data_IF_583407773765
#
_entry.id   IF_583407773765
#
_cell.length_a   1.000
_cell.length_b   1.000
_cell.length_c   1.000
_cell.angle_alpha   90.00
_cell.angle_beta   90.00
_cell.angle_gamma   90.00
#
_symmetry.space_group_name_H-M   'P 1'
#
loop_
_entity.id
_entity.type
_entity.pdbx_description
1 polymer ?
#
# COMPACT_ATOMS: atom_id res chain seq x y z
N UNK A 1 2.19 -17.98 -28.74
CA UNK A 1 3.66 -17.54 -29.28
C UNK A 1 3.75 -16.34 -28.56
N UNK A 2 4.83 -17.53 -27.19
CA UNK A 2 5.31 -16.99 -26.49
C UNK A 2 6.48 -15.51 -26.86
N UNK A 3 6.19 -14.65 -26.64
CA UNK A 3 6.67 -12.94 -26.75
C UNK A 3 8.16 -12.92 -26.22
N UNK A 4 8.96 -13.11 -26.67
CA UNK A 4 10.65 -12.86 -26.54
C UNK A 4 10.38 -11.71 -24.87
N UNK A 5 11.08 -11.47 -23.75
CA UNK A 5 10.99 -11.06 -22.79
C UNK A 5 12.43 -10.27 -23.05
N UNK A 6 12.01 -8.56 -23.58
CA UNK A 6 12.87 -8.35 -23.86
C UNK A 6 14.43 -8.43 -22.09
N UNK A 7 15.49 -8.46 -22.72
CA UNK A 7 16.38 -9.28 -22.26
C UNK A 7 16.52 -7.33 -21.37
N UNK A 8 15.78 -7.20 -20.18
CA UNK A 8 16.29 -6.39 -18.86
C UNK A 8 17.64 -5.72 -18.96
N UNK A 9 18.18 -4.76 -18.53
CA UNK A 9 19.45 -4.36 -18.41
C UNK A 9 19.53 -5.23 -16.89
N UNK A 10 20.29 -5.65 -16.43
CA UNK A 10 21.08 -6.39 -15.35
C UNK A 10 20.56 -5.28 -14.30
N UNK A 11 19.91 -5.49 -12.83
CA UNK A 11 19.35 -4.99 -12.18
C UNK A 11 20.52 -4.32 -11.17
N UNK A 12 21.19 -3.15 -10.75
CA UNK A 12 21.46 -2.67 -10.09
C UNK A 12 21.35 -2.76 -8.46
N UNK A 13 22.06 -3.53 -7.95
CA UNK A 13 22.03 -4.96 -7.00
C UNK A 13 23.24 -3.98 -5.96
N UNK A 14 23.01 -3.36 -4.51
CA UNK A 14 23.88 -2.63 -3.86
C UNK A 14 25.29 -3.67 -3.17
N UNK A 15 25.63 -3.88 -3.61
CA UNK A 15 27.20 -4.88 -3.56
C UNK A 15 28.61 -4.13 -3.17
N UNK A 16 28.85 -3.83 -2.06
CA UNK A 16 28.34 -4.09 -0.66
C UNK A 16 26.64 -3.46 -0.17
N UNK A 17 26.39 -3.69 0.83
CA UNK A 17 25.21 -3.01 0.65
C UNK A 17 25.56 -1.31 1.46
N UNK A 18 24.79 -0.31 1.21
CA UNK A 18 24.92 0.57 1.25
C UNK A 18 25.62 1.40 3.19
N UNK A 19 26.24 1.62 3.36
CA UNK A 19 26.65 1.97 4.66
C UNK A 19 25.91 2.80 5.42
N UNK A 20 25.75 3.11 6.79
CA UNK A 20 25.00 4.11 7.41
C UNK A 20 25.34 5.61 7.08
N UNK A 21 24.93 6.48 7.05
CA UNK A 21 25.44 7.89 6.06
C UNK A 21 25.37 7.89 4.69
N UNK A 22 24.92 6.75 4.31
CA UNK A 22 24.41 7.14 2.61
C UNK A 22 23.12 7.75 2.82
N UNK A 23 22.86 7.93 1.26
CA UNK A 23 21.44 8.51 0.77
C UNK A 23 20.49 8.00 0.36
N UNK A 24 19.38 8.05 0.77
CA UNK A 24 18.16 7.11 0.05
C UNK A 24 17.81 8.43 -0.59
N UNK A 25 16.84 7.96 -1.69
CA UNK A 25 15.93 8.80 -1.95
C UNK A 25 14.80 8.08 -2.16
N UNK A 26 13.62 8.95 -1.70
CA UNK A 26 11.80 9.01 -1.72
C UNK A 26 11.51 9.60 -2.84
N UNK A 27 10.68 8.71 -3.85
CA UNK A 27 9.89 9.56 -4.87
C UNK A 27 8.46 9.64 -4.51
N UNK A 28 7.93 10.83 -3.72
CA UNK A 28 6.40 11.10 -3.47
C UNK A 28 6.55 11.88 -1.66
N UNK A 29 6.31 12.41 -1.50
CA UNK A 29 6.13 13.09 -0.21
C UNK A 29 4.99 13.28 0.78
N UNK A 30 4.26 11.82 0.66
CA UNK A 30 3.27 11.88 1.62
C UNK A 30 3.48 11.26 2.71
N UNK A 31 2.84 10.49 3.86
CA UNK A 31 2.57 9.92 4.73
C UNK A 31 3.80 8.58 5.03
N UNK A 32 3.89 7.62 3.82
CA UNK A 32 4.57 7.04 3.64
C UNK A 32 5.82 7.19 3.47
N UNK A 33 5.82 8.29 2.85
CA UNK A 33 7.63 8.81 2.85
C UNK A 33 8.10 9.66 3.94
N UNK A 34 7.16 10.07 4.54
CA UNK A 34 7.20 10.71 6.17
C UNK A 34 7.79 9.70 7.18
N UNK A 35 7.13 8.46 6.94
CA UNK A 35 7.41 7.40 8.02
C UNK A 35 8.74 6.63 7.66
N UNK A 36 8.70 6.73 6.00
CA UNK A 36 10.36 6.19 5.36
C UNK A 36 11.02 6.68 6.07
N UNK A 37 11.13 8.43 5.73
CA UNK A 37 12.46 8.74 6.06
C UNK A 37 12.81 9.07 7.59
N UNK A 38 11.92 8.81 8.94
CA UNK A 38 11.74 8.13 10.04
C UNK A 38 12.66 6.67 10.51
N UNK A 39 12.40 5.61 9.28
CA UNK A 39 12.77 4.76 9.79
C UNK A 39 14.48 4.41 9.21
N UNK A 40 14.30 5.12 7.78
CA UNK A 40 16.21 5.12 7.29
C UNK A 40 17.08 6.40 8.60
N UNK A 41 16.42 7.23 8.95
CA UNK A 41 17.00 8.14 9.58
C UNK A 41 17.54 7.03 11.17
N UNK A 42 16.57 6.36 11.62
CA UNK A 42 17.50 5.67 12.72
C UNK A 42 18.40 4.48 12.55
N UNK A 43 18.43 4.40 10.86
CA UNK A 43 19.50 3.36 10.60
C UNK A 43 21.22 4.13 10.63
N UNK A 44 20.69 5.45 10.47
CA UNK A 44 21.68 6.70 10.09
C UNK A 44 22.16 7.19 8.79
N UNK A 45 20.59 6.69 7.89
CA UNK A 45 21.03 7.04 6.42
C UNK A 45 20.38 8.50 6.52
N UNK A 46 20.85 9.06 5.47
CA UNK A 46 20.32 10.87 5.09
C UNK A 46 19.11 10.21 4.57
N UNK A 47 17.77 11.24 3.87
CA UNK A 47 16.67 10.84 3.01
C UNK A 47 16.69 12.25 1.66
N UNK A 48 16.67 11.81 0.76
CA UNK A 48 16.37 13.35 -0.05
C UNK A 48 15.17 12.75 -0.27
N UNK A 49 13.77 13.73 -0.49
CA UNK A 49 12.57 13.47 -1.15
C UNK A 49 12.43 14.34 -2.32
N UNK A 50 11.91 13.44 -3.39
CA UNK A 50 11.37 14.71 -4.57
C UNK A 50 9.70 14.49 -4.02
N UNK A 51 8.89 15.81 -4.41
CA UNK A 51 8.18 15.96 -4.12
C UNK A 51 7.39 17.31 -4.84
N UNK A 52 6.09 17.55 -5.39
CA UNK A 52 6.36 18.75 -5.87
C UNK A 52 5.40 19.70 -4.79
N UNK A 53 4.73 19.39 -3.78
CA UNK A 53 4.30 19.84 -2.65
C UNK A 53 5.00 21.10 -1.96
N UNK A 54 4.72 21.73 -1.28
CA UNK A 54 4.80 22.78 -0.57
C UNK A 54 4.97 22.49 0.86
N UNK A 55 3.51 21.87 1.51
CA UNK A 55 3.32 21.34 2.24
C UNK A 55 3.68 19.71 2.64
N UNK A 56 4.66 19.20 2.03
CA UNK A 56 5.00 17.40 2.07
C UNK A 56 5.33 17.09 3.37
N UNK A 57 4.47 16.42 3.97
CA UNK A 57 4.51 15.36 5.29
C UNK A 57 6.28 14.85 5.04
N UNK A 58 6.51 13.92 3.98
CA UNK A 58 8.09 13.79 3.66
C UNK A 58 8.86 14.62 3.48
N UNK A 59 8.87 15.65 3.17
CA UNK A 59 9.92 16.95 2.67
C UNK A 59 9.95 17.84 4.14
N UNK A 60 8.99 17.85 5.01
CA UNK A 60 9.03 18.29 6.21
C UNK A 60 10.18 17.69 7.12
N UNK A 61 10.89 16.88 6.95
CA UNK A 61 11.56 15.85 8.14
C UNK A 61 12.48 15.15 6.60
N UNK A 62 12.72 15.61 5.98
CA UNK A 62 13.67 14.83 5.37
C UNK A 62 15.17 15.89 5.25
N UNK A 63 16.26 15.41 5.09
CA UNK A 63 17.60 15.97 5.13
C UNK A 63 17.57 16.85 3.85
N UNK A 64 16.92 16.12 2.57
CA UNK A 64 16.83 17.36 1.59
C UNK A 64 15.35 17.09 0.69
N UNK A 65 14.60 18.37 0.38
CA UNK A 65 13.62 18.28 -0.58
C UNK A 65 14.08 18.80 -1.78
N UNK A 66 13.82 17.83 -2.63
CA UNK A 66 13.73 18.44 -4.24
C UNK A 66 11.94 18.74 -4.76
N UNK A 67 11.80 20.21 -4.45
CA UNK A 67 10.63 20.88 -5.10
C UNK A 67 10.31 20.25 -6.77
N UNK A 68 10.25 19.25 -7.47
CA UNK A 68 9.31 19.41 -8.50
C UNK A 68 8.55 18.26 -8.68
N UNK A 69 8.26 18.23 -10.17
CA UNK A 69 7.47 16.97 -10.69
C UNK A 69 8.08 15.91 -10.60
N UNK A 70 7.28 14.57 -10.48
CA UNK A 70 7.60 13.25 -10.77
C UNK A 70 8.83 13.01 -12.14
N UNK A 71 8.25 13.52 -13.34
CA UNK A 71 8.68 13.55 -14.57
C UNK A 71 9.91 14.80 -14.63
N UNK A 72 10.57 15.53 -13.38
CA UNK A 72 11.02 16.67 -13.89
C UNK A 72 12.65 15.80 -14.57
N UNK A 73 13.30 15.50 -15.27
CA UNK A 73 14.56 15.37 -15.38
C UNK A 73 15.86 15.83 -14.95
N UNK A 74 15.60 16.89 -14.43
CA UNK A 74 16.92 17.46 -13.71
C UNK A 74 17.04 17.46 -12.17
N UNK A 75 15.66 16.95 -11.52
CA UNK A 75 15.16 16.75 -10.16
C UNK A 75 15.41 15.49 -10.45
N UNK A 76 15.67 14.45 -11.06
CA UNK A 76 15.71 12.75 -10.98
C UNK A 76 17.00 13.17 -11.62
N UNK A 77 17.80 13.38 -12.04
CA UNK A 77 19.19 13.45 -12.26
C UNK A 77 20.00 13.84 -10.99
N UNK A 78 19.37 14.74 -10.35
CA UNK A 78 20.39 15.02 -9.03
C UNK A 78 19.80 14.32 -7.80
N UNK A 79 18.74 13.42 -7.95
CA UNK A 79 17.97 12.61 -6.93
C UNK A 79 18.85 11.43 -7.09
N UNK A 80 19.09 11.02 -8.49
CA UNK A 80 19.67 9.59 -8.95
C UNK A 80 21.64 9.97 -8.67
N UNK A 81 22.10 10.97 -8.73
CA UNK A 81 23.48 11.50 -8.32
C UNK A 81 23.62 11.47 -7.18
N UNK A 82 22.30 11.85 -6.05
CA UNK A 82 23.01 11.71 -4.78
C UNK A 82 22.38 11.10 -3.71
N UNK A 83 21.84 9.95 -4.45
CA UNK A 83 21.88 8.80 -3.51
C UNK A 83 21.82 7.33 -4.00
N UNK A 84 22.13 6.69 -3.43
CA UNK A 84 22.70 5.15 -3.55
C UNK A 84 21.94 4.21 -4.14
N UNK A 85 20.25 4.13 -3.67
CA UNK A 85 19.49 3.90 -4.01
C UNK A 85 17.94 4.50 -3.70
N UNK A 86 16.83 4.23 -4.45
CA UNK A 86 15.61 5.42 -4.40
C UNK A 86 14.72 3.90 -4.45
N UNK A 87 14.09 4.76 -3.49
CA UNK A 87 11.84 3.68 -3.71
C UNK A 87 11.45 4.62 -3.88
N UNK A 88 10.14 4.74 -4.19
CA UNK A 88 8.26 5.07 -3.85
C UNK A 88 7.73 4.75 -3.31
N UNK A 89 6.81 6.00 -2.63
CA UNK A 89 5.82 6.30 -1.67
C UNK A 89 4.67 5.92 -2.33
N UNK A 90 3.77 6.05 -3.49
CA UNK A 90 2.84 5.84 -4.05
C UNK A 90 2.96 4.77 -5.14
N UNK A 91 1.66 4.28 -5.08
CA UNK A 91 1.54 3.06 -6.73
C UNK A 91 1.66 4.04 -7.98
N UNK A 92 1.37 4.95 -8.19
CA UNK A 92 1.01 5.50 -9.09
C UNK A 92 2.29 6.58 -9.98
N UNK A 93 3.51 6.77 -9.01
CA UNK A 93 4.55 6.83 -9.55
C UNK A 93 5.07 6.83 -10.93
N UNK A 94 5.29 7.39 -11.86
CA UNK A 94 5.24 7.34 -13.18
C UNK A 94 6.25 6.67 -13.55
N UNK A 95 6.13 4.53 -13.74
CA UNK A 95 7.47 3.69 -14.09
C UNK A 95 8.12 4.35 -14.53
N UNK A 96 8.30 5.18 -16.04
CA UNK A 96 9.44 5.94 -16.50
C UNK A 96 10.32 6.66 -15.85
N UNK A 97 9.52 7.25 -14.75
CA UNK A 97 10.88 8.08 -13.61
C UNK A 97 11.42 6.89 -12.84
N UNK A 98 10.99 5.97 -12.36
CA UNK A 98 11.66 4.69 -11.68
C UNK A 98 13.02 3.82 -12.73
N UNK A 99 12.47 4.08 -13.77
CA UNK A 99 13.35 3.78 -15.21
C UNK A 99 14.37 4.57 -15.59
N UNK A 100 14.28 5.85 -15.53
CA UNK A 100 14.93 6.64 -15.48
C UNK A 100 16.49 6.61 -14.36
N UNK A 101 15.69 6.99 -13.34
CA UNK A 101 16.86 6.70 -12.02
C UNK A 101 17.26 5.10 -12.29
N UNK A 102 16.64 4.17 -12.55
CA UNK A 102 17.74 2.97 -12.45
C UNK A 102 18.89 2.92 -13.46
N UNK A 103 19.26 3.93 -14.00
CA UNK A 103 20.41 3.99 -14.95
C UNK A 103 21.31 5.14 -14.50
N UNK A 104 21.17 5.65 -13.15
CA UNK A 104 22.08 6.19 -12.01
C UNK A 104 22.54 5.14 -10.74
N UNK A 105 20.93 5.12 -10.37
CA UNK A 105 21.51 4.17 -8.84
C UNK A 105 20.72 3.40 -8.96
N UNK A 106 20.52 2.18 -7.75
CA UNK A 106 19.64 1.23 -7.62
C UNK A 106 18.16 1.99 -6.98
N UNK A 107 17.14 1.34 -7.82
CA UNK A 107 15.92 1.53 -8.12
C UNK A 107 15.30 0.26 -7.05
N UNK A 108 14.17 0.17 -5.90
CA UNK A 108 13.25 -0.75 -5.79
C UNK A 108 12.36 -0.60 -4.93
N UNK A 109 11.19 -0.89 -5.18
CA UNK A 109 11.27 -1.80 -6.08
C UNK A 109 11.38 -1.59 -7.86
N UNK A 110 11.95 -2.04 -8.59
CA UNK A 110 11.77 -1.78 -10.52
C UNK A 110 10.52 -1.27 -10.86
N UNK A 111 10.96 -0.32 -11.37
CA UNK A 111 9.47 0.41 -12.40
C UNK A 111 8.66 -0.31 -13.03
N UNK A 112 9.32 -1.88 -13.82
CA UNK A 112 8.33 -3.14 -14.38
C UNK A 112 7.25 -3.48 -13.00
N UNK A 113 8.14 -4.19 -12.04
CA UNK A 113 6.87 -4.85 -10.91
C UNK A 113 6.06 -3.29 -10.40
N UNK A 114 6.72 -2.16 -9.90
CA UNK A 114 5.30 -1.20 -10.09
C UNK A 114 4.47 -0.74 -11.40
N UNK A 115 4.78 -1.46 -12.56
CA UNK A 115 3.80 -1.00 -13.68
C UNK A 115 2.89 -1.93 -13.56
N UNK A 116 3.02 -3.28 -13.02
CA UNK A 116 2.09 -4.38 -13.28
C UNK A 116 0.98 -3.77 -12.21
N UNK A 117 1.20 -2.94 -11.35
CA UNK A 117 0.00 -2.79 -10.09
C UNK A 117 -0.60 -1.33 -10.66
N UNK A 118 0.23 -0.93 -11.52
CA UNK A 118 -0.55 0.43 -12.23
C UNK A 118 -1.92 0.30 -12.70
N UNK A 119 -2.16 -1.12 -13.23
CA UNK A 119 -3.16 -0.92 -14.15
C UNK A 119 -4.30 -2.19 -13.63
N UNK A 120 -5.23 -2.31 -13.07
CA UNK A 120 -6.04 -3.50 -12.74
C UNK A 120 -6.23 -5.10 -13.50
N UNK A 121 -6.29 -4.44 -14.91
CA UNK A 121 -6.52 -5.73 -15.69
C UNK A 121 -5.50 -6.23 -15.92
N UNK A 122 -3.69 -6.01 -15.98
CA UNK A 122 -2.77 -6.45 -15.80
C UNK A 122 -2.53 -6.56 -14.63
N UNK A 123 -2.60 -6.18 -13.13
CA UNK A 123 -2.26 -6.70 -12.21
C UNK A 123 -3.12 -8.13 -12.03
N UNK A 124 -4.58 -8.49 -12.58
CA UNK A 124 -5.20 -9.42 -12.26
C UNK A 124 -5.41 -10.62 -12.81
N UNK A 125 -4.53 -10.29 -14.35
CA UNK A 125 -3.82 -11.31 -15.24
C UNK A 125 -2.48 -12.22 -14.63
N UNK A 126 -1.63 -10.92 -14.40
CA UNK A 126 -0.51 -11.60 -13.75
C UNK A 126 -0.51 -12.09 -12.44
N UNK A 127 -1.75 -12.07 -11.71
CA UNK A 127 -1.78 -12.53 -10.28
C UNK A 127 -2.80 -13.98 -11.27
N UNK A 128 -3.06 -13.59 -11.83
CA UNK A 128 -3.98 -15.74 -12.38
C UNK A 128 -2.91 -16.14 -13.11
N UNK A 129 -1.89 -15.89 -13.74
CA UNK A 129 -0.76 -16.34 -14.37
C UNK A 129 0.21 -17.14 -13.28
N UNK A 130 0.21 -16.14 -12.18
CA UNK A 130 0.75 -17.16 -10.65
C UNK A 130 -0.08 -18.41 -10.23
N UNK A 131 -1.16 -17.99 -11.42
CA UNK A 131 -2.07 -19.39 -10.55
C UNK A 131 -2.62 -19.29 -9.04
N UNK A 132 -3.53 -18.16 -8.84
CA UNK A 132 -3.91 -17.56 -7.84
C UNK A 132 -5.22 -17.10 -8.13
N UNK A 133 -6.64 -17.52 -7.77
CA UNK A 133 -7.68 -16.88 -7.74
C UNK A 133 -7.98 -15.34 -7.70
N UNK A 134 -8.26 -14.52 -8.03
CA UNK A 134 -8.86 -13.54 -8.33
C UNK A 134 -10.95 -13.29 -8.40
N UNK A 135 -11.25 -12.10 -7.62
CA UNK A 135 -12.84 -12.15 -8.02
C UNK A 135 -12.82 -12.52 -9.60
N UNK A 136 -13.94 -13.29 -10.04
CA UNK A 136 -14.44 -12.99 -11.40
C UNK A 136 -14.55 -11.94 -12.32
N UNK A 137 -13.70 -11.22 -13.48
CA UNK A 137 -13.38 -9.74 -14.09
C UNK A 137 -14.24 -10.28 -15.60
N UNK A 138 -13.98 -8.64 -16.26
CA UNK A 138 -14.28 -8.61 -17.61
C UNK A 138 -13.17 -7.55 -17.79
N UNK A 139 -11.77 -7.57 -19.02
CA UNK A 139 -11.36 -6.25 -19.38
C UNK A 139 -12.45 -5.26 -20.28
N UNK A 140 -12.60 -4.09 -19.63
CA UNK A 140 -13.31 -2.98 -20.34
C UNK A 140 -12.52 -1.89 -21.54
N UNK A 141 -12.72 -2.00 -22.72
CA UNK A 141 -11.81 -1.22 -23.35
C UNK A 141 -12.91 -0.24 -24.32
N UNK A 142 -14.15 -0.36 -24.33
CA UNK A 142 -15.20 -0.37 -25.03
C UNK A 142 -16.56 -0.40 -24.53
N UNK A 143 -17.61 0.02 -24.53
CA UNK A 143 -18.81 0.25 -24.41
C UNK A 143 -19.21 -1.55 -25.11
N UNK A 144 -18.92 -1.77 -26.03
CA UNK A 144 -19.07 -3.36 -26.61
C UNK A 144 -18.43 -4.13 -25.68
N UNK A 145 -17.61 -4.04 -25.23
CA UNK A 145 -16.59 -5.39 -24.09
C UNK A 145 -18.27 -5.61 -23.25
N UNK A 146 -18.62 -4.21 -22.52
CA UNK A 146 -19.91 -4.31 -21.73
C UNK A 146 -21.01 -5.33 -22.01
N UNK A 147 -21.49 -5.09 -23.26
CA UNK A 147 -22.28 -5.33 -24.16
C UNK A 147 -22.43 -6.75 -24.20
N UNK A 148 -21.11 -7.54 -24.28
CA UNK A 148 -20.58 -8.80 -24.44
C UNK A 148 -20.63 -9.45 -22.72
N UNK A 149 -20.51 -8.85 -21.90
CA UNK A 149 -19.94 -9.14 -20.68
C UNK A 149 -20.65 -10.53 -20.51
N UNK A 150 -19.97 -11.49 -19.09
CA UNK A 150 -21.43 -12.08 -19.06
C UNK A 150 -22.23 -12.00 -17.81
N UNK A 151 -23.31 -12.17 -17.74
CA UNK A 151 -24.37 -11.84 -17.19
C UNK A 151 -24.53 -11.90 -15.49
N UNK A 152 -23.76 -13.16 -15.46
CA UNK A 152 -22.98 -13.66 -14.18
C UNK A 152 -22.08 -12.67 -13.14
N UNK A 153 -21.36 -11.52 -13.87
CA UNK A 153 -20.21 -10.48 -13.50
C UNK A 153 -21.79 -9.90 -12.65
N UNK A 154 -22.94 -9.77 -12.93
CA UNK A 154 -24.07 -8.60 -12.48
C UNK A 154 -24.81 -9.22 -11.53
N UNK A 155 -25.17 -8.33 -9.92
CA UNK A 155 -24.54 -6.84 -10.09
C UNK A 155 -22.65 -6.83 -9.60
N UNK A 156 -22.38 -6.07 -10.09
CA UNK A 156 -20.61 -5.56 -10.77
C UNK A 156 -20.00 -4.81 -9.90
N UNK A 157 -18.92 -4.34 -10.01
CA UNK A 157 -18.32 -3.15 -9.30
C UNK A 157 -17.37 -2.96 -10.82
N UNK A 158 -17.64 -1.92 -11.87
CA UNK A 158 -16.79 -1.24 -12.77
C UNK A 158 -16.21 -0.77 -11.94
N UNK A 159 -14.63 -0.87 -12.29
CA UNK A 159 -13.12 0.36 -11.81
C UNK A 159 -12.69 0.64 -12.96
N UNK A 160 -11.94 1.90 -13.08
CA UNK A 160 -11.38 2.10 -13.78
C UNK A 160 -10.02 1.86 -13.98
N UNK A 161 -8.91 0.88 -14.53
CA UNK A 161 -8.04 0.62 -14.58
C UNK A 161 -6.65 1.12 -14.29
N UNK A 162 -6.69 2.19 -14.25
CA UNK A 162 -5.52 2.82 -13.62
C UNK A 162 -6.03 4.23 -13.12
N UNK A 163 -5.20 4.82 -12.00
CA UNK A 163 -4.97 6.01 -11.27
C UNK A 163 -6.58 5.58 -10.12
N UNK A 164 -7.53 4.80 -9.92
CA UNK A 164 -8.34 4.51 -8.98
C UNK A 164 -7.61 4.60 -7.77
N UNK A 165 -8.28 5.07 -6.66
CA UNK A 165 -7.66 4.89 -5.28
C UNK A 165 -9.33 4.98 -4.61
N UNK A 166 -9.37 4.77 -3.23
CA UNK A 166 -9.94 5.04 -2.18
C UNK A 166 -11.52 5.13 -2.54
N UNK A 167 -11.82 4.25 -3.47
CA UNK A 167 -13.12 4.00 -4.18
C UNK A 167 -13.66 5.25 -5.41
N UNK A 168 -12.64 6.21 -5.38
CA UNK A 168 -12.35 6.76 -6.29
C UNK A 168 -11.96 6.09 -7.97
N UNK A 169 -13.06 6.49 -9.28
CA UNK A 169 -13.03 5.97 -10.68
C UNK A 169 -14.13 4.90 -10.14
N UNK A 170 -14.70 3.89 -9.76
CA UNK A 170 -15.15 3.10 -8.98
C UNK A 170 -17.34 3.29 -9.25
N UNK A 171 -17.83 2.49 -10.11
CA UNK A 171 -19.27 2.26 -9.38
C UNK A 171 -19.87 0.80 -9.33
N UNK A 172 -20.57 0.85 -8.46
CA UNK A 172 -21.33 -0.60 -8.13
C UNK A 172 -22.75 -0.54 -9.31
N UNK A 173 -22.52 -1.61 -9.96
CA UNK A 173 -23.60 -1.45 -11.17
C UNK A 173 -24.66 -3.07 -11.28
N UNK A 174 -25.93 -2.63 -10.90
CA UNK A 174 -26.79 -3.32 -11.28
C UNK A 174 -27.03 -4.23 -12.77
N UNK A 175 -26.59 -3.53 -13.98
CA UNK A 175 -26.83 -3.99 -14.97
C UNK A 175 -25.91 -3.41 -16.05
N UNK A 176 -26.18 -4.04 -17.45
CA UNK A 176 -25.42 -3.90 -18.48
C UNK A 176 -25.27 -2.31 -18.68
N UNK A 177 -26.50 -1.41 -18.65
CA UNK A 177 -26.89 -0.25 -19.11
C UNK A 177 -26.54 0.54 -18.30
N UNK A 178 -26.23 0.22 -16.82
CA UNK A 178 -25.65 1.05 -15.48
C UNK A 178 -24.15 1.19 -15.96
N UNK A 179 -23.54 0.02 -15.96
CA UNK A 179 -22.41 0.03 -16.50
C UNK A 179 -21.91 0.77 -17.32
N UNK A 180 -22.65 0.80 -18.92
CA UNK A 180 -22.38 1.44 -19.57
C UNK A 180 -22.55 2.92 -19.47
N UNK A 181 -23.06 3.26 -18.84
CA UNK A 181 -23.07 5.02 -18.28
C UNK A 181 -22.15 4.98 -17.19
N UNK A 182 -21.62 4.34 -16.12
CA UNK A 182 -20.41 4.58 -15.49
C UNK A 182 -19.02 4.38 -16.44
N UNK A 183 -19.27 3.66 -17.47
CA UNK A 183 -17.76 3.55 -18.78
C UNK A 183 -17.93 5.20 -18.97
N UNK A 184 -18.68 5.44 -19.56
CA UNK A 184 -19.19 7.11 -20.13
C UNK A 184 -18.50 7.79 -18.94
N UNK A 185 -19.34 7.83 -17.99
CA UNK A 185 -18.80 8.93 -16.86
C UNK A 185 -17.21 8.93 -16.56
N UNK A 186 -16.71 7.58 -16.56
CA UNK A 186 -15.67 7.35 -16.29
C UNK A 186 -14.35 8.27 -17.48
N UNK A 187 -15.37 8.69 -18.53
CA UNK A 187 -14.68 9.34 -19.86
C UNK A 187 -13.81 7.99 -20.77
N UNK A 188 -14.84 7.06 -20.60
CA UNK A 188 -14.41 6.12 -21.48
C UNK A 188 -12.74 5.38 -21.23
N UNK A 189 -12.25 5.17 -20.05
CA UNK A 189 -10.80 4.96 -20.05
C UNK A 189 -11.39 3.46 -20.05
N UNK A 190 -9.59 2.78 -20.03
CA UNK A 190 -9.77 1.14 -19.86
C UNK A 190 -10.51 0.84 -18.49
N UNK A 191 -11.09 -0.04 -18.28
CA UNK A 191 -11.86 -0.35 -17.24
C UNK A 191 -11.51 -2.06 -16.68
N UNK A 192 -11.98 -2.65 -15.75
CA UNK A 192 -11.99 -3.61 -15.10
C UNK A 192 -13.60 -3.74 -14.49
N UNK A 193 -14.55 -4.79 -14.77
CA UNK A 193 -15.87 -5.39 -14.33
C UNK A 193 -15.70 -6.46 -13.31
N UNK A 194 -15.89 -6.14 -12.50
CA UNK A 194 -15.55 -7.08 -11.29
C UNK A 194 -16.98 -7.81 -10.54
N UNK A 195 -16.86 -9.18 -10.52
CA UNK A 195 -17.97 -9.62 -9.75
C UNK A 195 -17.92 -9.08 -8.28
N UNK A 196 -19.34 -8.40 -7.67
CA UNK A 196 -19.69 -8.34 -6.43
C UNK A 196 -19.74 -9.50 -5.73
N UNK A 197 -18.87 -9.65 -4.71
CA UNK A 197 -18.85 -11.19 -3.77
C UNK A 197 -19.65 -10.71 -2.49
N UNK A 198 -20.46 -11.31 -2.05
CA UNK A 198 -20.59 -11.30 -0.13
C UNK A 198 -19.48 -11.86 0.22
N UNK A 199 -18.40 -10.86 0.59
CA UNK A 199 -17.57 -11.20 1.93
C UNK A 199 -17.38 -11.33 2.92
N UNK A 200 -17.30 -12.54 4.02
CA UNK A 200 -16.71 -13.42 5.00
C UNK A 200 -16.43 -11.72 6.22
N UNK A 201 -15.08 -11.23 5.46
CA UNK A 201 -13.86 -10.23 5.53
C UNK A 201 -13.03 -10.18 4.76
N UNK A 202 -12.09 -9.11 4.83
CA UNK A 202 -10.96 -8.45 3.78
C UNK A 202 -9.82 -8.94 4.83
N UNK A 203 -8.67 -9.17 4.21
CA UNK A 203 -7.26 -9.19 4.62
C UNK A 203 -6.06 -9.16 4.07
N UNK A 204 -5.24 -8.38 4.60
CA UNK A 204 -3.99 -8.29 3.72
C UNK A 204 -2.88 -8.96 4.52
N UNK A 205 -1.72 -9.13 3.64
CA UNK A 205 -0.14 -9.57 4.12
C UNK A 205 0.37 -8.98 3.71
N UNK A 206 1.61 -8.51 4.05
CA UNK A 206 3.24 -7.71 3.82
C UNK A 206 4.18 -8.64 3.69
N UNK A 207 4.78 -8.58 2.87
CA UNK A 207 6.34 -9.34 2.59
C UNK A 207 7.27 -8.50 2.03
N UNK A 208 8.34 -8.64 2.63
CA UNK A 208 9.07 -7.62 2.82
C UNK A 208 10.34 -9.09 2.05
N UNK A 209 10.73 -8.47 0.23
CA UNK A 209 12.23 -9.48 -0.11
C UNK A 209 13.46 -8.64 -0.06
N UNK A 210 14.11 -9.02 -0.03
CA UNK A 210 15.53 -8.45 0.03
C UNK A 210 16.28 -8.92 -1.37
N UNK A 211 16.96 -8.19 -1.90
CA UNK A 211 17.97 -8.72 -3.42
C UNK A 211 18.79 -10.28 -3.46
N UNK A 212 18.52 -10.78 -2.20
CA UNK A 212 19.28 -12.22 -1.89
C UNK A 212 18.34 -13.47 -1.87
N UNK A 213 16.93 -12.34 -2.31
CA UNK A 213 15.54 -13.50 -2.47
C UNK A 213 14.61 -13.78 -1.37
N UNK A 214 15.73 -13.73 -0.37
CA UNK A 214 14.66 -13.82 1.00
C UNK A 214 13.19 -13.13 0.73
N UNK A 215 12.90 -14.01 1.68
CA UNK A 215 11.55 -12.85 2.04
C UNK A 215 11.01 -13.47 3.77
N UNK A 216 10.36 -12.46 3.99
CA UNK A 216 9.65 -12.36 5.38
C UNK A 216 8.15 -12.04 5.12
N UNK A 217 7.17 -12.39 5.75
CA UNK A 217 5.96 -12.11 6.21
C UNK A 217 5.66 -11.51 7.09
N UNK A 218 4.65 -9.83 7.41
CA UNK A 218 3.89 -10.05 8.53
C UNK A 218 2.64 -10.91 8.87
N UNK A 219 2.38 -11.15 9.99
CA UNK A 219 1.08 -11.92 10.58
C UNK A 219 0.14 -10.93 9.56
N UNK A 220 -1.29 -11.85 9.27
CA UNK A 220 -1.96 -11.13 7.87
C UNK A 220 -2.72 -9.73 9.46
N UNK A 221 -3.36 -9.45 8.36
CA UNK A 221 -4.23 -8.48 9.34
C UNK A 221 -5.49 -8.62 8.64
N UNK A 222 -6.61 -8.27 9.38
CA UNK A 222 -7.93 -8.65 8.96
C UNK A 222 -8.20 -7.03 8.88
N UNK A 223 -9.15 -6.15 7.44
CA UNK A 223 -9.32 -4.80 7.37
C UNK A 223 -10.39 -4.57 7.01
N UNK A 224 -11.29 -3.70 7.58
CA UNK A 224 -12.25 -3.11 7.56
C UNK A 224 -12.51 -1.70 6.96
N UNK A 225 -13.21 -1.83 5.89
CA UNK A 225 -13.19 -0.63 4.95
C UNK A 225 -15.00 0.11 4.78
N UNK A 226 -14.67 1.52 5.56
CA UNK A 226 -15.70 2.37 5.41
C UNK A 226 -15.69 3.42 4.49
N UNK A 227 -16.76 2.99 3.47
CA UNK A 227 -16.66 3.96 2.10
C UNK A 227 -16.05 3.94 1.42
N UNK A 228 -15.20 3.05 1.26
CA UNK A 228 -13.97 2.49 0.45
C UNK A 228 -12.63 3.11 0.63
N UNK A 229 -12.34 3.54 2.25
CA UNK A 229 -11.35 4.02 3.11
C UNK A 229 -10.78 2.83 4.25
N UNK A 230 -10.05 2.60 3.99
CA UNK A 230 -9.56 1.96 5.60
C UNK A 230 -9.73 2.62 6.77
N UNK A 231 -11.09 1.81 7.69
CA UNK A 231 -11.21 2.49 8.88
C UNK A 231 -10.21 1.39 10.00
N UNK A 232 -10.05 0.47 9.66
CA UNK A 232 -9.09 -0.69 11.10
C UNK A 232 -8.58 -1.69 10.45
N UNK A 233 -7.02 -2.05 10.79
CA UNK A 233 -6.59 -2.95 10.48
C UNK A 233 -6.56 -3.60 12.39
N UNK A 234 -7.07 -5.22 12.27
CA UNK A 234 -6.88 -5.89 13.37
C UNK A 234 -5.97 -7.00 13.20
N UNK A 235 -5.26 -7.31 14.12
CA UNK A 235 -3.88 -7.98 14.11
C UNK A 235 -3.63 -9.01 15.00
N UNK A 236 -3.23 -10.32 15.32
CA UNK A 236 -3.60 -10.84 13.88
C UNK A 236 -4.94 -11.36 13.66
N UNK A 237 -5.18 -11.02 11.87
CA UNK A 237 -6.24 -11.27 11.74
C UNK A 237 -7.55 -12.81 11.96
N UNK A 238 -8.68 -12.59 12.41
CA UNK A 238 -9.56 -13.36 13.08
C UNK A 238 -9.94 -14.55 11.80
N UNK A 239 -8.76 -15.02 11.36
CA UNK A 239 -9.47 -16.28 10.27
C UNK A 239 -8.45 -17.25 10.68
N UNK A 240 -9.05 -18.83 10.00
CA UNK A 240 -8.10 -20.14 10.28
C UNK A 240 -6.80 -19.71 9.78
N UNK A 241 -5.89 -20.71 10.27
CA UNK A 241 -4.49 -20.71 10.47
C UNK A 241 -4.40 -21.05 8.96
N UNK A 242 -4.77 -21.84 8.37
CA UNK A 242 -5.22 -22.34 7.00
C UNK A 242 -6.00 -21.23 5.75
N UNK A 243 -6.07 -20.63 6.27
CA UNK A 243 -6.39 -19.18 5.20
C UNK A 243 -5.59 -18.12 5.58
N UNK A 244 -4.76 -18.10 6.91
CA UNK A 244 -3.87 -17.50 7.35
C UNK A 244 -2.24 -17.59 6.46
N UNK A 245 -2.61 -19.28 6.20
CA UNK A 245 -1.14 -19.79 5.62
C UNK A 245 -1.08 -19.57 4.13
N UNK A 246 -2.29 -19.90 3.65
CA UNK A 246 -2.32 -19.75 1.92
C UNK A 246 -2.61 -18.13 1.72
N UNK A 247 -2.68 -17.13 2.14
CA UNK A 247 -2.76 -15.81 2.10
C UNK A 247 -1.46 -15.47 2.04
N UNK A 248 -0.66 -16.04 3.13
CA UNK A 248 0.84 -15.76 2.83
C UNK A 248 1.87 -16.16 1.85
N UNK A 249 1.38 -17.40 1.28
CA UNK A 249 1.95 -18.36 0.75
C UNK A 249 1.79 -17.74 -0.76
N UNK A 250 0.61 -17.22 -0.64
CA UNK A 250 0.26 -16.49 -2.16
C UNK A 250 1.00 -14.76 -2.26
N UNK A 251 1.22 -14.37 -1.50
CA UNK A 251 1.98 -12.99 -1.38
C UNK A 251 3.12 -13.15 -2.09
N UNK A 252 4.21 -14.28 -1.18
CA UNK A 252 5.28 -14.34 -1.17
C UNK A 252 5.39 -15.19 -2.94
N UNK A 253 4.40 -15.70 -3.21
CA UNK A 253 4.73 -16.56 -4.63
C UNK A 253 4.04 -14.96 -5.72
N UNK A 254 3.56 -14.02 -5.63
CA UNK A 254 3.28 -12.90 -5.87
C UNK A 254 4.78 -12.14 -5.60
N UNK A 255 5.27 -11.92 -5.11
CA UNK A 255 6.69 -10.72 -4.70
C UNK A 255 7.82 -12.14 -5.64
N UNK A 256 7.95 -12.98 -5.79
CA UNK A 256 8.74 -14.01 -6.44
C UNK A 256 8.49 -13.91 -7.46
N UNK A 257 7.08 -13.97 -8.83
CA UNK A 257 6.74 -14.04 -9.38
C UNK A 257 7.21 -12.60 -9.95
N UNK A 258 7.23 -11.45 -9.68
CA UNK A 258 7.41 -9.82 -9.72
C UNK A 258 9.05 -9.81 -9.90
N UNK A 259 9.74 -10.92 -9.28
CA UNK A 259 10.90 -10.38 -8.74
C UNK A 259 11.08 -9.14 -7.88
N UNK A 260 10.22 -8.93 -6.79
CA UNK A 260 10.05 -8.07 -6.60
C UNK A 260 10.94 -7.94 -4.78
N UNK A 261 11.42 -6.67 -5.06
CA UNK A 261 12.36 -6.30 -3.79
C UNK A 261 12.00 -4.80 -3.18
N UNK A 262 11.97 -5.00 -2.04
CA UNK A 262 11.32 -3.84 -1.36
C UNK A 262 10.20 -4.41 -0.65
N UNK A 263 8.94 -3.68 -0.24
CA UNK A 263 7.70 -4.05 0.87
C UNK A 263 6.46 -3.96 -0.37
N UNK A 264 6.02 -5.38 -0.63
CA UNK A 264 4.76 -5.28 -1.18
C UNK A 264 3.54 -5.63 0.26
N UNK A 265 1.92 -5.27 -0.54
CA UNK A 265 1.27 -5.54 0.27
C UNK A 265 0.38 -6.56 -0.97
N UNK A 266 -0.76 -7.26 -0.53
CA UNK A 266 -1.28 -7.96 -1.51
C UNK A 266 -2.97 -7.56 -0.02
N UNK A 267 -4.14 -7.78 -0.89
CA UNK A 267 -5.57 -7.49 -0.17
C UNK A 267 -6.45 -8.66 -1.00
N UNK A 268 -6.55 -9.12 0.25
CA UNK A 268 -7.67 -10.69 -0.23
C UNK A 268 -9.12 -10.63 0.41
N UNK A 269 -9.91 -10.97 -0.39
CA UNK A 269 -10.96 -11.15 0.01
C UNK A 269 -11.65 -12.77 0.77
N UNK A 270 -12.05 -12.87 1.84
CA UNK A 270 -12.46 -14.34 2.28
C UNK A 270 -13.55 -14.31 1.95
N UNK A 271 -14.63 -15.60 1.79
CA UNK A 271 -15.47 -15.95 1.58
C UNK A 271 -16.02 -16.86 2.53
N UNK A 272 -17.57 -17.04 2.91
CA UNK A 272 -18.06 -17.66 4.05
C UNK A 272 -17.39 -19.20 4.37
N UNK A 273 -17.33 -20.00 2.71
CA UNK A 273 -16.35 -20.94 2.91
C UNK A 273 -14.80 -21.44 2.90
N UNK A 274 -13.96 -20.21 3.07
CA UNK A 274 -12.77 -20.02 3.04
C UNK A 274 -11.93 -19.96 2.02
N UNK A 275 -12.68 -19.97 0.61
CA UNK A 275 -12.33 -19.24 -0.49
C UNK A 275 -10.99 -18.11 -0.36
N UNK A 276 -10.28 -17.78 -0.90
CA UNK A 276 -9.32 -16.60 -0.73
C UNK A 276 -8.97 -16.11 -1.99
N UNK A 277 -9.19 -14.78 -1.99
CA UNK A 277 -9.14 -14.15 -3.73
C UNK A 277 -8.32 -12.98 -3.74
N UNK A 278 -7.50 -12.81 -4.62
CA UNK A 278 -6.63 -11.07 -4.39
C UNK A 278 -7.52 -10.21 -4.70
N UNK A 279 -7.25 -9.20 -3.91
CA UNK A 279 -7.94 -8.02 -4.77
C UNK A 279 -6.88 -7.53 -5.29
N UNK A 280 -6.36 -7.08 -4.57
CA UNK A 280 -5.32 -6.09 -5.53
C UNK A 280 -4.16 -6.26 -4.64
N UNK A 281 -2.56 -5.74 -5.15
CA UNK A 281 -1.48 -5.53 -4.54
C UNK A 281 -0.75 -4.17 -4.85
N UNK A 282 -0.43 -3.49 -4.00
CA UNK A 282 0.28 -2.21 -3.69
C UNK A 282 1.92 -2.81 -2.94
N UNK A 283 2.92 -2.34 -4.16
CA UNK A 283 3.90 -2.55 -4.72
C UNK A 283 4.90 -1.18 -3.76
N UNK A 284 4.24 -1.27 -2.28
CA UNK A 284 5.25 -0.22 -1.03
C UNK A 284 4.80 -0.52 0.15
N UNK A 285 5.32 -0.26 1.15
CA UNK A 285 4.45 0.57 2.40
C UNK A 285 2.83 0.37 2.04
N UNK A 286 2.44 0.01 3.13
CA UNK A 286 1.04 -0.06 2.72
C UNK A 286 -0.13 0.59 3.98
N UNK A 287 -0.78 0.99 4.25
CA UNK A 287 -1.84 1.16 5.55
C UNK A 287 -2.43 0.15 6.45
N UNK A 288 -2.82 -0.48 5.87
CA UNK A 288 -3.05 -1.63 6.75
C UNK A 288 -1.54 -2.31 7.46
N UNK A 289 -0.20 -1.69 6.69
CA UNK A 289 0.68 -2.33 7.63
C UNK A 289 1.18 -1.04 8.81
N UNK A 290 0.49 0.02 9.29
CA UNK A 290 0.88 0.72 10.19
C UNK A 290 1.10 0.03 11.40
N UNK A 291 0.83 -0.87 12.25
CA UNK A 291 0.36 -1.39 12.73
C UNK A 291 1.92 -2.00 13.16
N UNK A 292 3.15 -2.00 12.26
CA UNK A 292 4.19 -2.98 12.48
C UNK A 292 5.16 -1.82 12.73
N UNK A 293 5.14 -0.95 13.48
CA UNK A 293 5.49 0.13 13.72
C UNK A 293 5.40 -0.13 15.59
N UNK A 294 4.93 -0.47 15.88
CA UNK A 294 4.43 -0.28 17.08
C UNK A 294 4.53 -2.06 17.90
N UNK A 295 3.81 -2.92 16.66
CA UNK A 295 3.66 -3.98 17.56
C UNK A 295 4.70 -5.20 17.01
N UNK A 296 5.35 -4.73 15.52
CA UNK A 296 6.02 -5.75 14.90
C UNK A 296 7.52 -5.37 15.77
N UNK A 297 8.87 -6.61 15.74
CA UNK A 297 9.72 -6.19 15.65
C UNK A 297 10.58 -4.83 14.88
N UNK A 298 10.36 -5.27 13.66
CA UNK A 298 10.81 -4.33 11.93
C UNK A 298 9.60 -3.86 11.54
N UNK A 299 9.81 -2.57 11.87
CA UNK A 299 8.57 -1.76 10.91
C UNK A 299 8.46 -1.97 9.33
N UNK A 300 7.63 -2.67 8.57
CA UNK A 300 7.89 -2.24 6.85
C UNK A 300 8.34 -1.02 6.34
N UNK A 301 8.62 0.22 7.10
CA UNK A 301 9.33 1.01 6.71
C UNK A 301 10.61 0.68 6.64
N UNK A 302 11.26 0.33 7.72
CA UNK A 302 12.20 -0.25 8.12
C UNK A 302 12.89 -1.11 7.08
N UNK A 303 12.07 -2.15 6.85
CA UNK A 303 12.24 -3.08 5.99
C UNK A 303 12.84 -2.86 4.22
N UNK A 304 11.85 -1.53 3.95
CA UNK A 304 11.93 -1.11 2.78
C UNK A 304 13.37 -0.63 2.56
N UNK A 305 13.79 0.31 3.64
CA UNK A 305 14.89 0.95 4.20
C UNK A 305 16.21 -0.38 3.69
N UNK A 306 16.00 -1.08 4.62
CA UNK A 306 16.71 -2.60 4.32
C UNK A 306 17.10 -3.11 3.64
N UNK A 307 15.70 -3.72 2.39
CA UNK A 307 16.05 -3.72 1.64
C UNK A 307 16.48 -3.37 0.61
N UNK A 308 16.12 -1.80 0.29
CA UNK A 308 16.84 -1.54 -0.65
C UNK A 308 18.05 -0.46 -0.78
N UNK A 309 18.89 -0.73 0.66
CA UNK A 309 19.88 -0.77 0.92
C UNK A 309 20.67 -1.68 0.60
N UNK A 310 20.53 -3.32 0.48
CA UNK A 310 20.83 -4.42 0.55
C UNK A 310 21.15 -4.72 2.00
N UNK A 311 20.80 -4.44 3.08
CA UNK A 311 20.82 -4.86 4.59
C UNK A 311 19.78 -5.65 4.33
N UNK A 312 20.49 -6.94 5.45
CA UNK A 312 20.06 -8.26 6.03
C UNK A 312 18.24 -7.40 6.66
N UNK A 313 17.27 -8.42 5.85
CA UNK A 313 15.68 -8.06 6.39
C UNK A 313 15.96 -8.64 8.05
N UNK A 314 14.46 -7.95 8.61
CA UNK A 314 14.67 -7.85 9.82
C UNK A 314 13.29 -9.04 10.46
N UNK A 315 13.21 -9.15 11.32
CA UNK A 315 12.25 -10.57 12.43
C UNK A 315 11.03 -9.31 12.12
N UNK A 316 9.88 -9.68 11.21
CA UNK A 316 8.41 -9.51 11.16
C UNK A 316 7.74 -10.45 12.44
N UNK A 317 8.55 -10.52 13.30
CA UNK A 317 8.28 -11.21 14.98
C UNK A 317 7.15 -10.14 15.65
N UNK A 318 5.69 -10.07 15.64
CA UNK A 318 5.14 -9.61 15.94
C UNK A 318 4.64 -10.01 17.85
N UNK A 319 5.18 -8.70 18.44
CA UNK A 319 5.08 -8.61 19.92
C UNK A 319 3.98 -8.35 20.80
N UNK A 320 2.98 -7.69 20.16
CA UNK A 320 1.73 -7.56 20.78
C UNK A 320 0.40 -7.66 19.97
N UNK A 321 -0.42 -7.77 20.39
CA UNK A 321 -1.87 -7.70 19.86
C UNK A 321 -2.15 -6.31 19.14
N UNK A 322 -2.34 -6.15 18.20
CA UNK A 322 -2.49 -4.71 17.73
C UNK A 322 -4.78 -4.35 17.00
N UNK A 323 -4.74 -2.89 17.12
CA UNK A 323 -5.63 -2.56 16.14
C UNK A 323 -5.28 -1.12 15.89
N UNK A 324 -5.15 -0.56 14.70
CA UNK A 324 -4.55 0.11 13.78
C UNK A 324 -5.99 0.76 13.71
N UNK A 325 -6.65 2.05 14.16
CA UNK A 325 -7.60 2.91 13.65
C UNK A 325 -7.14 4.04 12.88
N UNK A 326 -7.49 4.40 11.52
CA UNK A 326 -7.17 5.56 11.04
C UNK A 326 -7.67 6.47 11.33
N UNK A 327 -7.29 7.54 11.13
CA UNK A 327 -7.52 9.50 11.28
C UNK A 327 -7.77 10.15 10.23
N UNK A 328 -9.23 10.44 10.30
CA UNK A 328 -9.48 11.20 8.64
C UNK A 328 -10.07 12.27 9.13
N UNK A 329 -9.68 13.10 8.27
CA UNK A 329 -10.11 14.42 8.14
C UNK A 329 -11.12 15.04 8.94
N UNK A 330 -12.29 13.67 9.11
CA UNK A 330 -13.99 13.86 9.69
C UNK A 330 -13.87 13.94 11.31
N UNK A 331 -12.55 13.49 11.57
CA UNK A 331 -12.56 13.42 13.03
C UNK A 331 -12.04 15.11 13.28
N UNK A 332 -11.39 15.52 12.92
CA UNK A 332 -11.55 17.41 13.12
C UNK A 332 -12.42 17.95 12.92
N UNK A 333 -13.54 17.48 11.36
CA UNK A 333 -15.41 17.76 11.93
C UNK A 333 -15.86 17.51 12.71
N UNK A 334 -15.90 16.49 13.29
CA UNK A 334 -16.64 15.67 14.47
C UNK A 334 -16.14 16.69 15.66
N UNK A 335 -15.10 17.23 15.62
CA UNK A 335 -14.62 17.88 16.85
C UNK A 335 -14.84 19.17 16.64
N UNK A 336 -15.36 19.96 15.39
CA UNK A 336 -15.53 21.38 15.74
C UNK A 336 -13.65 21.95 15.62
N UNK A 337 -13.04 21.34 15.41
CA UNK A 337 -11.48 21.25 15.29
C UNK A 337 -10.59 20.60 15.42
N UNK A 338 -9.56 20.99 16.59
CA UNK A 338 -8.66 19.37 17.06
C UNK A 338 -9.40 18.64 17.92
N UNK A 339 -9.24 17.29 17.17
CA UNK A 339 -9.02 16.39 17.91
C UNK A 339 -8.66 16.51 19.68
N UNK A 340 -9.68 15.77 20.49
CA UNK A 340 -8.72 15.61 21.99
C UNK A 340 -7.54 14.44 21.95
N UNK A 341 -6.36 14.88 21.36
CA UNK A 341 -5.05 14.45 21.81
C UNK A 341 -4.68 13.49 23.40
N UNK A 342 -5.08 14.61 24.41
CA UNK A 342 -4.97 14.41 25.55
C UNK A 342 -5.94 13.20 26.10
N UNK A 343 -7.02 12.91 25.80
CA UNK A 343 -8.06 12.07 26.16
C UNK A 343 -7.57 10.63 25.22
N UNK A 344 -6.78 10.63 24.06
CA UNK A 344 -6.62 9.59 23.65
C UNK A 344 -5.00 9.08 23.62
N UNK A 345 -3.92 10.10 24.05
CA UNK A 345 -2.53 9.79 25.02
C UNK A 345 -3.02 9.19 26.02
N UNK A 346 -3.92 9.30 27.30
CA UNK A 346 -4.54 9.05 28.35
C UNK A 346 -4.30 7.41 28.71
N UNK A 347 -4.92 7.27 27.09
CA UNK A 347 -4.60 5.70 27.22
C UNK A 347 -3.31 4.95 26.90
N UNK A 348 -3.22 4.06 28.22
CA UNK A 348 -1.49 3.90 28.38
C UNK A 348 -1.18 2.92 26.85
N UNK A 349 -2.05 1.91 26.21
CA UNK A 349 -2.26 1.01 25.59
C UNK A 349 -2.09 1.86 23.52
N UNK A 350 -2.71 3.16 23.90
CA UNK A 350 -2.50 4.10 22.31
C UNK A 350 -1.16 4.29 21.61
N UNK A 351 -1.13 4.29 20.75
CA UNK A 351 0.30 4.97 19.93
C UNK A 351 -0.21 5.94 18.94
N UNK A 352 -0.05 7.49 18.62
CA UNK A 352 -0.61 8.17 17.53
C UNK A 352 0.20 8.35 17.11
N UNK A 353 0.22 8.67 15.64
CA UNK A 353 0.79 8.54 14.67
C UNK A 353 0.34 10.13 13.85
N UNK A 354 0.66 11.58 13.76
CA UNK A 354 0.12 12.35 13.08
C UNK A 354 1.23 12.97 11.53
N UNK A 355 0.09 12.87 10.85
CA UNK A 355 1.14 12.83 9.50
C UNK A 355 1.54 14.29 9.33
N UNK A 356 1.38 15.17 10.26
CA UNK A 356 1.76 17.24 10.10
C UNK A 356 1.34 17.26 8.32
N UNK A 357 -0.01 16.97 8.26
CA UNK A 357 -0.62 17.54 7.30
C UNK A 357 -1.37 19.05 7.76
N UNK A 358 -1.27 19.87 7.11
CA UNK A 358 -1.68 21.68 7.85
C UNK A 358 -3.53 21.33 7.43
N UNK A 359 -3.82 20.68 6.30
CA UNK A 359 -5.65 21.09 6.44
C UNK A 359 -6.05 19.88 6.32
N UNK A 360 -7.15 19.62 7.11
CA UNK A 360 -7.69 17.97 7.56
C UNK A 360 -9.15 18.63 6.59
N UNK A 361 -9.23 17.48 5.62
CA UNK A 361 -10.35 17.48 4.80
C UNK A 361 -11.19 16.17 4.67
N UNK A 362 -12.36 16.02 4.83
CA UNK A 362 -13.15 14.88 4.61
C UNK A 362 -12.75 13.33 3.76
N UNK A 363 -12.31 12.23 4.45
CA UNK A 363 -11.63 11.51 3.75
C UNK A 363 -9.82 11.57 3.28
N UNK A 364 -9.65 12.58 3.78
CA UNK A 364 -8.06 12.66 4.11
C UNK A 364 -7.27 11.92 5.27
N UNK A 365 -6.67 11.03 4.89
CA UNK A 365 -5.78 10.31 6.30
C UNK A 365 -5.17 11.62 6.75
N UNK A 366 -5.32 11.59 8.18
CA UNK A 366 -4.51 12.49 8.77
C UNK A 366 -3.55 12.07 9.54
N UNK A 367 -3.83 10.93 10.30
CA UNK A 367 -2.61 9.99 11.53
C UNK A 367 -3.36 8.65 11.00
N UNK A 368 -2.97 7.99 12.28
CA UNK A 368 -3.43 6.30 12.56
C UNK A 368 -3.14 6.60 14.53
N UNK A 369 -4.09 5.74 14.80
CA UNK A 369 -3.28 5.40 16.08
C UNK A 369 -3.52 3.47 16.40
N UNK A 370 -2.38 3.48 16.90
CA UNK A 370 -2.26 1.77 17.14
C UNK A 370 -2.33 1.60 18.49
N UNK A 371 -3.66 0.79 18.91
CA UNK A 371 -3.96 0.31 19.94
C UNK A 371 -2.82 -1.06 20.04
N UNK A 372 -2.32 -1.30 21.40
CA UNK A 372 -1.25 -2.48 21.54
C UNK A 372 -1.54 -3.15 22.41
N UNK A 373 -1.83 -4.63 22.89
CA UNK A 373 -2.00 -5.27 24.20
C UNK A 373 -1.75 -6.64 24.59
N UNK A 374 -1.47 -7.13 25.46
CA UNK A 374 -1.34 -8.54 25.53
C UNK A 374 -2.41 -9.30 24.98
N UNK A 375 -3.56 -9.22 25.01
CA UNK A 375 -4.49 -10.01 24.23
C UNK A 375 -5.18 -9.00 22.82
N UNK A 376 -6.28 -9.59 21.97
CA UNK A 376 -6.59 -9.19 21.07
C UNK A 376 -8.21 -8.64 21.47
N UNK A 377 -8.54 -9.47 22.43
CA UNK A 377 -10.02 -8.63 23.00
C UNK A 377 -9.78 -7.47 23.92
N UNK A 378 -8.59 -7.30 24.40
CA UNK A 378 -8.38 -6.15 25.04
C UNK A 378 -7.54 -4.81 24.10
N UNK A 379 -7.38 -5.01 23.44
CA UNK A 379 -6.81 -4.53 22.07
C UNK A 379 -8.18 -3.40 20.99
N UNK A 380 -9.11 -4.72 21.01
CA UNK A 380 -10.18 -4.49 20.21
C UNK A 380 -10.93 -3.62 21.19
N UNK A 381 -11.12 -3.45 22.65
CA UNK A 381 -11.98 -3.06 23.41
C UNK A 381 -11.21 -1.50 24.03
N UNK A 382 -9.96 -1.41 23.73
CA UNK A 382 -9.68 -0.14 24.11
C UNK A 382 -9.60 0.91 22.63
N UNK A 383 -9.14 0.28 21.63
CA UNK A 383 -9.08 0.80 20.13
C UNK A 383 -10.82 1.41 19.85
N UNK A 384 -12.12 0.37 20.73
CA UNK A 384 -13.04 1.01 20.77
C UNK A 384 -13.46 2.38 21.66
N UNK A 385 -12.91 2.15 22.48
CA UNK A 385 -12.69 3.51 23.15
C UNK A 385 -12.29 4.49 22.20
N UNK A 386 -11.04 4.29 21.96
CA UNK A 386 -10.21 5.52 21.23
C UNK A 386 -11.13 6.37 20.23
N UNK A 387 -11.75 5.05 19.13
CA UNK A 387 -12.54 5.48 17.99
C UNK A 387 -13.81 6.72 18.33
N UNK A 388 -14.67 6.38 19.47
CA UNK A 388 -15.36 7.37 20.37
C UNK A 388 -15.04 8.77 20.84
N UNK A 389 -13.82 8.24 21.14
CA UNK A 389 -13.30 9.84 21.80
C UNK A 389 -12.75 10.79 20.43
N UNK A 390 -12.31 10.10 19.12
CA UNK A 390 -12.18 10.70 17.88
C UNK A 390 -12.59 11.23 16.78
N UNK A 391 -14.37 10.59 17.49
CA UNK A 391 -15.45 10.54 16.17
C UNK A 391 -15.08 9.55 14.65
N UNK A 392 -13.76 8.87 15.49
CA UNK A 392 -13.93 7.74 13.93
C UNK A 392 -14.64 6.56 13.90
N UNK A 393 -15.69 6.73 12.38
CA UNK A 393 -16.34 5.91 11.89
C UNK A 393 -16.04 4.54 12.25
N UNK A 394 -16.76 3.53 12.84
CA UNK A 394 -16.47 2.51 13.02
C UNK A 394 -16.99 1.38 11.47
#
# INVERSE_FOLDING_TARGET
>A
MAGERSSGGARRVPVPALPPGSWLGMLGGGQLGRMFCMAAQSLGYRVCVLDPADDSPAGSVADRHLKAGYLDETALDELGRLCGAVTTEFENVPAQALDFLAQRCVVSPAGPSVAVAQDRIVEKGFVRECGIETAPYAPIRSAGDLRAADPKLFPGILKAARLGYDGKGQATVASVDEAVAAFESFGSVPCVLEKRLALELEVSVIVARGFDGKAVAYPVSENVHVGGILATSTVPARVSQDVAARAEAATRKIAQALDYVGVLCVEFFVLADGALLVNEMAPRPHNSGHYTIDACVTSQFEQQARAMAGLPLGSTRQHQHAVMLNLLGDCWVAAGGEPPWAEVLAFPEAKLHLYGKTEARAGRKMGHVTVVADSLAHAVHVAGQVARVVGAAR
#
